data_IF_435339775079
#
_entry.id   IF_435339775079
#
_cell.length_a   1.000
_cell.length_b   1.000
_cell.length_c   1.000
_cell.angle_alpha   90.00
_cell.angle_beta   90.00
_cell.angle_gamma   90.00
#
_symmetry.space_group_name_H-M   'P 1'
#
loop_
_entity.id
_entity.type
_entity.pdbx_description
1 polymer ?
#
# COMPACT_ATOMS: atom_id res chain seq x y z
N UNK A 1 -9.75 17.02 -12.37
CA UNK A 1 -10.06 17.13 -10.74
C UNK A 1 -9.29 16.11 -9.50
N UNK A 2 -8.30 16.32 -9.15
CA UNK A 2 -7.73 15.86 -8.40
C UNK A 2 -7.92 14.52 -7.53
N UNK A 3 -7.83 13.14 -7.41
CA UNK A 3 -8.63 11.94 -7.05
C UNK A 3 -7.25 11.24 -6.03
N UNK A 4 -7.80 10.95 -4.94
CA UNK A 4 -6.45 10.10 -3.93
C UNK A 4 -7.48 9.45 -3.70
N UNK A 5 -6.40 8.13 -4.27
CA UNK A 5 -7.38 6.78 -4.13
C UNK A 5 -6.71 5.57 -3.41
N UNK A 6 -7.42 5.39 -2.43
CA UNK A 6 -6.91 3.66 -2.12
C UNK A 6 -7.49 2.28 -2.54
N UNK A 7 -6.99 1.62 -2.86
CA UNK A 7 -8.44 0.51 -3.66
C UNK A 7 -8.47 -0.88 -2.55
N UNK A 8 -7.08 -0.77 -1.79
CA UNK A 8 -7.25 -2.74 -1.31
C UNK A 8 -7.07 -2.32 0.28
N UNK A 9 -8.16 -2.81 0.67
CA UNK A 9 -8.72 -2.24 1.49
C UNK A 9 -9.48 -3.57 2.09
N UNK A 10 -9.88 -4.30 3.59
CA UNK A 10 -10.24 -4.87 4.15
C UNK A 10 -11.52 -4.91 5.06
N UNK A 11 -12.94 -5.67 4.89
CA UNK A 11 -13.89 -5.11 5.44
C UNK A 11 -13.56 -6.33 6.99
N UNK A 12 -14.89 -6.25 7.76
CA UNK A 12 -14.95 -6.59 8.96
C UNK A 12 -15.05 -8.25 8.88
N UNK A 13 -15.30 -8.61 7.73
CA UNK A 13 -15.19 -10.22 7.51
C UNK A 13 -13.71 -10.51 7.08
N UNK A 14 -13.17 -9.81 6.47
CA UNK A 14 -12.03 -10.78 6.68
C UNK A 14 -11.18 -11.00 8.06
N UNK A 15 -9.81 -11.77 8.14
CA UNK A 15 -9.38 -12.10 9.26
C UNK A 15 -8.40 -10.91 9.87
N UNK A 16 -8.13 -10.61 11.05
CA UNK A 16 -7.31 -9.83 11.63
C UNK A 16 -7.69 -8.63 11.24
N UNK A 17 -8.93 -8.33 10.58
CA UNK A 17 -9.65 -6.99 10.45
C UNK A 17 -10.58 -6.03 11.38
N UNK A 18 -10.55 -5.22 11.85
CA UNK A 18 -11.62 -3.95 12.73
C UNK A 18 -12.69 -4.75 12.38
N UNK A 19 -13.31 -4.62 13.81
CA UNK A 19 -14.54 -4.50 13.47
C UNK A 19 -15.75 -3.65 12.80
N UNK A 20 -14.67 -2.44 12.98
CA UNK A 20 -15.24 -0.66 12.88
C UNK A 20 -14.76 -0.96 10.88
N UNK A 21 -14.24 -1.44 10.34
CA UNK A 21 -14.50 -1.87 8.84
C UNK A 21 -15.38 -2.21 8.27
N UNK A 22 -16.22 -0.99 8.31
CA UNK A 22 -18.15 -1.12 8.00
C UNK A 22 -17.95 0.27 7.40
N UNK A 23 -18.82 0.46 6.31
CA UNK A 23 -18.92 1.34 5.23
C UNK A 23 -18.77 2.72 5.73
N UNK A 24 -20.23 3.33 6.98
CA UNK A 24 -19.89 4.46 7.18
C UNK A 24 -18.69 4.66 7.85
N UNK A 25 -17.76 4.08 8.60
CA UNK A 25 -16.77 4.07 9.36
C UNK A 25 -14.82 4.30 8.25
N UNK A 26 -15.53 3.50 7.43
CA UNK A 26 -14.31 3.51 6.50
C UNK A 26 -14.51 5.12 5.50
N UNK A 27 -15.71 5.93 5.19
CA UNK A 27 -15.65 7.05 4.69
C UNK A 27 -15.52 8.00 5.65
N UNK A 28 -15.97 7.86 7.15
CA UNK A 28 -15.45 8.89 7.90
C UNK A 28 -13.80 8.94 7.69
N UNK A 29 -13.47 7.59 7.93
CA UNK A 29 -11.64 7.51 8.18
C UNK A 29 -10.97 8.15 6.77
N UNK A 30 -11.40 7.68 5.54
CA UNK A 30 -11.18 8.38 4.37
C UNK A 30 -11.27 9.57 4.05
N UNK A 31 -12.15 10.38 4.84
CA UNK A 31 -12.44 12.30 4.53
C UNK A 31 -10.85 12.75 5.58
N UNK A 32 -11.29 12.05 6.65
CA UNK A 32 -10.30 12.64 7.94
C UNK A 32 -8.49 11.88 6.63
N UNK A 33 -8.69 11.12 6.22
CA UNK A 33 -6.72 10.78 5.99
C UNK A 33 -6.89 11.98 4.68
N UNK A 34 -7.43 12.25 4.02
CA UNK A 34 -7.83 12.76 2.49
C UNK A 34 -8.01 11.72 1.24
N UNK A 35 -8.50 10.66 1.50
CA UNK A 35 -8.87 9.48 0.23
C UNK A 35 -10.16 10.19 -0.48
N UNK A 36 -10.26 10.23 -0.99
CA UNK A 36 -11.76 10.61 -2.00
C UNK A 36 -12.16 9.66 -2.81
N UNK A 37 -11.33 8.87 -3.15
CA UNK A 37 -12.18 7.49 -3.86
C UNK A 37 -11.41 6.12 -3.11
N UNK A 38 -11.98 4.67 -2.52
CA UNK A 38 -11.75 3.89 -1.57
C UNK A 38 -12.06 2.89 -2.40
N UNK A 39 -11.66 1.65 -2.84
CA UNK A 39 -12.00 0.46 -2.94
C UNK A 39 -12.89 -0.09 -1.81
N UNK A 40 -14.26 -0.77 -2.80
CA UNK A 40 -15.11 -1.32 -1.86
C UNK A 40 -14.35 -2.13 -0.37
N UNK A 41 -13.38 -2.89 -1.01
CA UNK A 41 -13.40 -4.21 -0.35
C UNK A 41 -14.02 -5.90 -0.65
N UNK A 42 -13.66 -6.93 -0.48
CA UNK A 42 -14.44 -7.68 0.11
C UNK A 42 -15.82 -8.37 -0.75
N UNK A 43 -15.86 -7.52 -1.92
CA UNK A 43 -17.77 -8.14 -2.16
C UNK A 43 -18.07 -9.12 -3.03
N UNK A 44 -17.02 -10.24 -2.85
CA UNK A 44 -17.21 -11.53 -2.90
C UNK A 44 -17.81 -12.50 -1.55
N UNK A 45 -17.71 -11.66 -0.41
CA UNK A 45 -18.72 -12.26 0.64
C UNK A 45 -19.97 -12.07 0.82
N UNK A 46 -20.93 -12.47 0.78
CA UNK A 46 -22.01 -12.22 0.80
C UNK A 46 -22.89 -10.81 1.54
N UNK A 47 -22.52 -11.26 2.96
CA UNK A 47 -23.06 -10.19 3.88
C UNK A 47 -22.42 -8.56 4.17
N UNK A 48 -21.56 -8.44 3.44
CA UNK A 48 -20.38 -7.65 2.96
C UNK A 48 -21.14 -6.83 1.82
N UNK A 49 -21.41 -7.47 0.68
CA UNK A 49 -22.00 -7.06 -0.69
C UNK A 49 -23.42 -6.61 -0.02
N UNK A 50 -23.97 -7.54 0.64
CA UNK A 50 -25.59 -6.72 0.90
C UNK A 50 -25.72 -5.32 1.37
N UNK A 51 -24.09 -5.07 2.87
CA UNK A 51 -24.28 -3.81 3.01
C UNK A 51 -23.69 -2.49 2.22
N UNK A 52 -22.83 -2.87 1.68
CA UNK A 52 -22.21 -2.38 -0.23
C UNK A 52 -23.30 -1.74 -0.48
N UNK A 53 -24.57 -2.90 -0.82
CA UNK A 53 -25.80 -2.04 -1.90
C UNK A 53 -26.62 -1.24 -1.10
N UNK A 54 -26.81 -1.48 0.68
CA UNK A 54 -27.52 -0.77 1.05
C UNK A 54 -27.26 0.77 1.26
N UNK A 55 -25.86 0.49 0.98
CA UNK A 55 -25.04 1.96 1.28
C UNK A 55 -24.89 3.03 0.62
N UNK A 56 -23.78 2.34 -0.46
CA UNK A 56 -23.07 2.76 -1.94
C UNK A 56 -24.57 3.31 -2.80
N UNK A 57 -24.51 4.40 -3.25
CA UNK A 57 -25.09 4.69 -4.23
C UNK A 57 -24.81 5.38 -5.45
N UNK A 58 -25.54 4.71 -6.83
CA UNK A 58 -24.63 5.37 -7.94
C UNK A 58 -23.87 6.87 -8.05
N UNK A 59 -22.84 7.10 -8.55
CA UNK A 59 -22.67 8.45 -8.37
C UNK A 59 -21.93 9.39 -9.94
N UNK A 60 -22.19 8.17 -10.81
CA UNK A 60 -21.67 8.27 -12.37
C UNK A 60 -21.64 6.96 -12.77
N UNK A 61 -21.03 7.16 -14.12
CA UNK A 61 -20.86 5.84 -14.67
C UNK A 61 -19.92 4.48 -14.04
N UNK A 62 -20.21 3.49 -13.40
CA UNK A 62 -19.29 2.23 -12.93
C UNK A 62 -18.96 2.91 -11.49
N UNK A 63 -18.93 4.14 -11.19
CA UNK A 63 -18.78 4.24 -9.71
C UNK A 63 -19.93 4.81 -8.86
N UNK A 64 -19.69 4.67 -7.48
CA UNK A 64 -20.53 4.57 -6.31
C UNK A 64 -19.99 6.25 -5.18
N UNK A 65 -21.16 6.37 -4.58
CA UNK A 65 -21.09 7.34 -3.63
C UNK A 65 -21.20 6.81 -2.18
N UNK A 66 -20.72 7.19 -1.18
CA UNK A 66 -21.55 7.52 0.19
C UNK A 66 -20.87 8.20 1.46
N UNK A 67 -21.64 9.00 1.58
CA UNK A 67 -21.24 10.47 2.64
C UNK A 67 -20.11 11.01 2.27
N UNK A 68 -20.04 10.95 0.60
CA UNK A 68 -19.23 12.11 0.11
C UNK A 68 -17.50 11.73 -0.48
N UNK A 69 -17.51 10.18 0.33
CA UNK A 69 -16.79 9.56 -0.55
C UNK A 69 -16.67 8.74 -1.62
N UNK A 70 -16.08 8.58 -2.85
CA UNK A 70 -16.43 7.93 -3.98
C UNK A 70 -15.90 6.57 -3.94
N UNK A 71 -16.51 5.89 -4.48
CA UNK A 71 -15.88 4.33 -4.57
C UNK A 71 -16.14 3.51 -6.05
N UNK A 72 -14.89 2.58 -5.98
CA UNK A 72 -14.91 1.52 -7.17
C UNK A 72 -15.19 0.25 -6.51
N UNK A 73 -15.91 -0.55 -6.91
CA UNK A 73 -16.20 -2.12 -5.91
C UNK A 73 -15.03 -2.91 -6.85
N UNK A 74 -14.08 -3.06 -5.58
CA UNK A 74 -12.78 -3.56 -5.34
C UNK A 74 -13.32 -4.54 -4.66
N UNK A 75 -12.56 -6.31 -4.57
CA UNK A 75 -12.24 -7.28 -4.07
C UNK A 75 -11.00 -7.80 -4.30
N UNK A 76 -10.42 -8.30 -2.88
CA UNK A 76 -9.62 -9.01 -2.78
C UNK A 76 -10.01 -10.59 -2.97
N UNK A 77 -8.83 -11.36 -4.16
CA UNK A 77 -9.12 -12.94 -3.87
C UNK A 77 -7.37 -14.00 -3.50
N UNK A 78 -7.23 -14.97 -3.14
CA UNK A 78 -6.14 -15.65 -3.00
C UNK A 78 -6.32 -16.86 -3.67
N UNK A 79 -5.27 -16.79 -4.92
CA UNK A 79 -5.78 -17.85 -5.91
C UNK A 79 -4.14 -18.64 -5.30
N UNK A 80 -4.87 -19.72 -4.83
CA UNK A 80 -3.95 -21.13 -4.66
C UNK A 80 -4.30 -22.78 -5.45
N UNK A 81 -3.27 -22.70 -6.28
CA UNK A 81 -3.13 -23.64 -7.19
C UNK A 81 -1.91 -24.20 -7.41
N UNK A 82 -1.47 -25.71 -8.25
CA UNK A 82 -0.46 -26.00 -8.31
C UNK A 82 0.08 -25.34 -10.14
N UNK A 83 1.11 -25.31 -10.46
CA UNK A 83 1.84 -24.84 -11.52
C UNK A 83 3.16 -24.74 -11.34
N UNK A 84 4.29 -25.35 -12.33
CA UNK A 84 5.58 -25.68 -12.56
C UNK A 84 5.74 -26.29 -11.22
N UNK A 85 4.83 -27.18 -11.21
CA UNK A 85 5.66 -28.40 -9.85
C UNK A 85 5.55 -28.06 -8.35
N UNK A 86 4.85 -26.59 -8.29
CA UNK A 86 4.93 -25.44 -7.12
C UNK A 86 3.47 -25.31 -6.57
N UNK A 87 3.27 -25.45 -5.61
CA UNK A 87 1.96 -24.48 -5.01
C UNK A 87 2.25 -23.36 -5.22
N UNK A 88 1.60 -22.80 -5.89
CA UNK A 88 1.50 -21.48 -6.15
C UNK A 88 0.19 -20.41 -5.52
N UNK A 89 0.44 -19.43 -4.51
CA UNK A 89 -0.33 -18.72 -3.76
C UNK A 89 -0.18 -16.99 -4.00
N UNK A 90 -1.07 -16.48 -4.57
CA UNK A 90 -1.32 -14.85 -5.36
C UNK A 90 -2.14 -14.42 -4.82
N UNK A 91 -2.72 -12.94 -4.51
CA UNK A 91 -3.30 -13.25 -4.38
C UNK A 91 -3.19 -11.46 -5.21
N UNK A 92 -5.12 -11.24 -5.86
CA UNK A 92 -5.09 -10.59 -6.91
C UNK A 92 -6.50 -9.57 -6.92
N UNK A 93 -6.27 -8.45 -6.78
CA UNK A 93 -7.94 -7.57 -6.69
C UNK A 93 -8.24 -7.57 -7.91
N UNK A 94 -9.77 -7.76 -7.87
CA UNK A 94 -10.65 -8.01 -8.88
C UNK A 94 -11.23 -6.01 -9.03
N UNK A 95 -11.16 -5.52 -10.33
CA UNK A 95 -12.23 -4.25 -9.85
C UNK A 95 -13.30 -4.85 -11.01
N UNK A 96 -14.72 -4.25 -10.10
CA UNK A 96 -15.76 -4.79 -11.28
C UNK A 96 -16.62 -3.49 -11.90
N UNK A 97 -16.87 -3.14 -12.55
CA UNK A 97 -17.86 -1.81 -13.31
C UNK A 97 -19.00 -1.40 -12.59
N UNK A 98 -19.76 -2.57 -12.25
CA UNK A 98 -21.28 -2.71 -11.68
C UNK A 98 -21.40 -3.80 -10.53
N UNK A 99 -22.81 -3.75 -10.13
CA UNK A 99 -23.41 -4.97 -9.15
C UNK A 99 -23.94 -5.96 -10.01
N UNK A 100 -23.35 -5.86 -10.84
CA UNK A 100 -24.44 -6.74 -12.19
C UNK A 100 -23.05 -7.83 -12.45
N UNK A 101 -21.88 -6.87 -12.52
CA UNK A 101 -20.85 -7.24 -12.83
C UNK A 101 -20.41 -8.50 -11.50
N UNK A 102 -20.42 -7.58 -10.15
CA UNK A 102 -19.85 -8.69 -9.02
C UNK A 102 -20.63 -9.54 -9.06
N UNK A 103 -22.41 -9.36 -9.01
CA UNK A 103 -23.07 -11.25 -9.13
C UNK A 103 -22.34 -11.98 -9.41
N UNK A 104 -22.37 -11.55 -11.48
CA UNK A 104 -21.50 -12.78 -12.11
C UNK A 104 -20.42 -13.62 -11.46
N UNK A 105 -19.50 -12.09 -10.91
CA UNK A 105 -18.16 -12.77 -10.55
C UNK A 105 -18.07 -13.63 -9.41
N UNK A 106 -19.13 -13.17 -8.39
CA UNK A 106 -19.39 -14.21 -7.34
C UNK A 106 -19.83 -15.50 -7.64
N UNK A 107 -21.10 -15.59 -8.40
CA UNK A 107 -21.36 -17.27 -9.10
C UNK A 107 -20.36 -17.80 -9.97
N UNK A 108 -19.54 -17.12 -10.65
CA UNK A 108 -18.11 -17.52 -10.95
C UNK A 108 -17.00 -17.65 -10.27
N UNK A 109 -17.00 -17.61 -9.08
CA UNK A 109 -15.54 -17.80 -8.55
C UNK A 109 -16.36 -18.73 -7.21
N UNK A 110 -17.80 -18.64 -7.05
CA UNK A 110 -17.99 -19.82 -5.84
C UNK A 110 -17.93 -21.24 -6.22
N UNK A 111 -17.44 -21.39 -7.63
CA UNK A 111 -17.03 -22.66 -8.31
C UNK A 111 -15.60 -23.48 -7.74
N UNK A 112 -14.59 -22.28 -6.79
CA UNK A 112 -13.47 -22.55 -7.16
C UNK A 112 -13.00 -22.51 -5.81
N UNK A 113 -13.77 -21.72 -4.77
CA UNK A 113 -14.15 -21.38 -3.17
C UNK A 113 -15.33 -21.29 -2.64
N UNK A 114 -14.91 -21.32 -1.39
CA UNK A 114 -16.49 -21.08 -0.56
C UNK A 114 -16.17 -19.81 -0.38
N UNK A 115 -16.88 -19.04 -0.61
CA UNK A 115 -17.24 -17.10 -0.41
C UNK A 115 -17.59 -16.80 0.49
N UNK A 116 -18.60 -17.69 1.58
CA UNK A 116 -19.14 -17.41 3.01
C UNK A 116 -18.66 -17.46 4.27
N UNK A 117 -16.71 -18.07 4.07
CA UNK A 117 -15.63 -18.31 4.93
C UNK A 117 -15.12 -16.90 5.48
N UNK A 118 -14.39 -15.77 4.75
CA UNK A 118 -13.78 -14.89 5.08
C UNK A 118 -14.32 -13.90 3.92
N UNK A 119 -13.53 -12.49 3.94
CA UNK A 119 -13.99 -11.12 3.19
C UNK A 119 -13.16 -11.42 1.54
N UNK A 120 -12.01 -12.18 2.02
CA UNK A 120 -10.88 -12.98 0.82
C UNK A 120 -10.43 -14.01 0.47
N UNK A 121 -11.43 -14.80 -0.29
CA UNK A 121 -11.79 -15.88 -0.25
C UNK A 121 -10.15 -16.86 -0.94
N UNK A 122 -10.18 -18.07 -0.30
CA UNK A 122 -9.03 -18.74 -1.01
C UNK A 122 -9.81 -19.51 -2.08
N UNK A 123 -9.23 -19.32 -3.40
CA UNK A 123 -9.59 -20.20 -4.32
C UNK A 123 -8.47 -21.14 -5.24
N UNK A 124 -9.30 -22.30 -5.62
CA UNK A 124 -8.46 -23.21 -6.69
C UNK A 124 -8.53 -22.99 -7.65
N UNK A 125 -7.60 -21.30 -8.09
CA UNK A 125 -7.91 -20.95 -9.58
C UNK A 125 -6.41 -20.47 -10.00
N UNK A 126 -6.07 -20.92 -11.28
CA UNK A 126 -4.50 -20.04 -11.91
C UNK A 126 -5.26 -18.87 -12.31
N UNK A 127 -4.08 -17.69 -11.89
CA UNK A 127 -4.27 -16.42 -12.33
C UNK A 127 -4.54 -16.12 -13.59
N UNK A 128 -4.16 -17.22 -14.75
CA UNK A 128 -4.67 -16.65 -15.96
C UNK A 128 -6.12 -17.08 -16.42
N UNK A 129 -6.42 -17.83 -15.47
CA UNK A 129 -7.91 -18.74 -16.12
C UNK A 129 -8.52 -17.59 -14.95
N UNK A 130 -8.53 -16.97 -14.00
CA UNK A 130 -9.29 -15.70 -13.13
C UNK A 130 -9.02 -14.10 -14.05
N UNK A 131 -8.12 -14.39 -14.87
CA UNK A 131 -8.14 -13.03 -15.52
C UNK A 131 -9.44 -13.37 -17.03
N UNK A 132 -9.36 -14.56 -17.72
CA UNK A 132 -10.22 -14.59 -18.43
C UNK A 132 -11.29 -14.66 -18.32
N UNK A 133 -11.58 -15.18 -16.82
CA UNK A 133 -12.90 -14.70 -16.72
C UNK A 133 -13.21 -13.62 -16.23
N UNK A 134 -12.36 -13.09 -15.97
CA UNK A 134 -13.25 -11.44 -15.54
C UNK A 134 -13.29 -10.97 -17.00
N UNK A 135 -12.52 -11.16 -18.08
CA UNK A 135 -12.92 -10.53 -19.58
C UNK A 135 -13.85 -11.36 -19.87
N UNK A 136 -14.07 -12.13 -19.67
CA UNK A 136 -15.57 -13.14 -20.32
C UNK A 136 -16.81 -12.46 -19.47
N UNK A 137 -17.00 -11.78 -18.44
CA UNK A 137 -17.83 -11.46 -17.79
C UNK A 137 -17.78 -9.57 -18.25
N UNK A 138 -16.78 -9.16 -18.42
CA UNK A 138 -16.58 -7.80 -19.05
C UNK A 138 -14.88 -7.47 -19.28
N UNK A 139 -15.15 -6.56 -20.39
CA UNK A 139 -13.91 -5.83 -20.92
C UNK A 139 -13.62 -4.92 -19.75
N UNK A 140 -14.92 -4.46 -19.26
CA UNK A 140 -14.25 -3.23 -17.96
C UNK A 140 -13.37 -3.66 -16.72
N UNK A 141 -13.33 -5.21 -16.49
CA UNK A 141 -12.89 -5.96 -15.33
C UNK A 141 -11.90 -5.40 -15.18
N UNK A 142 -11.16 -4.78 -14.31
CA UNK A 142 -9.38 -4.53 -13.88
C UNK A 142 -9.20 -6.05 -13.09
N UNK A 143 -7.71 -6.80 -13.63
CA UNK A 143 -7.37 -7.80 -12.61
C UNK A 143 -5.73 -7.07 -12.16
N UNK A 144 -5.54 -6.90 -11.21
CA UNK A 144 -4.00 -6.27 -10.49
C UNK A 144 -3.73 -7.17 -9.14
N UNK A 145 -2.39 -7.84 -9.74
CA UNK A 145 -1.66 -8.51 -8.58
C UNK A 145 -1.53 -7.81 -7.61
N UNK A 146 -1.66 -8.30 -6.43
CA UNK A 146 -1.56 -7.38 -4.91
C UNK A 146 -0.35 -7.94 -4.78
N UNK A 147 -0.12 -6.73 -3.59
CA UNK A 147 1.83 -6.29 -3.25
C UNK A 147 2.63 -7.56 -3.60
N UNK A 148 3.09 -7.50 -5.01
CA UNK A 148 3.67 -8.28 -5.61
C UNK A 148 4.91 -8.71 -5.04
N UNK A 149 5.78 -8.14 -3.87
CA UNK A 149 6.83 -8.51 -3.50
C UNK A 149 6.73 -9.46 -1.87
N UNK A 150 5.80 -9.02 -1.23
CA UNK A 150 5.53 -9.94 -0.01
C UNK A 150 5.84 -10.85 0.05
N UNK A 151 7.00 -11.66 0.98
CA UNK A 151 7.30 -12.67 0.78
C UNK A 151 6.34 -13.95 0.38
N UNK A 152 4.97 -14.11 1.28
CA UNK A 152 3.88 -14.99 0.85
C UNK A 152 2.56 -14.46 0.35
N UNK A 153 2.00 -15.00 -0.45
CA UNK A 153 0.71 -15.07 -1.34
C UNK A 153 0.87 -13.68 -2.24
N UNK A 154 2.18 -13.75 -2.81
CA UNK A 154 2.45 -12.87 -3.92
C UNK A 154 3.24 -13.12 -4.88
N UNK A 155 3.18 -12.59 -6.31
CA UNK A 155 3.39 -12.69 -7.50
C UNK A 155 4.98 -13.23 -7.43
N UNK A 156 5.71 -11.99 -7.10
CA UNK A 156 7.29 -12.64 -6.96
C UNK A 156 7.60 -12.85 -5.90
N UNK A 157 7.12 -13.13 -5.08
CA UNK A 157 7.75 -13.67 -3.47
C UNK A 157 8.28 -14.70 -3.20
N UNK A 158 9.37 -14.51 -2.26
CA UNK A 158 10.44 -15.55 -2.30
C UNK A 158 10.08 -17.15 -1.58
N UNK A 159 8.48 -17.05 -1.26
CA UNK A 159 8.14 -18.63 -0.96
C UNK A 159 7.06 -18.49 -2.03
N UNK A 160 7.78 -19.22 -3.77
CA UNK A 160 6.87 -20.13 -4.37
C UNK A 160 6.16 -19.16 -5.24
N UNK A 161 6.59 -17.84 -5.17
CA UNK A 161 6.05 -16.77 -6.39
C UNK A 161 7.09 -17.66 -7.78
N UNK A 162 6.53 -16.17 -8.42
CA UNK A 162 7.39 -16.49 -10.32
C UNK A 162 8.14 -15.74 -10.34
N UNK A 163 8.92 -16.24 -11.13
CA UNK A 163 10.08 -14.83 -11.64
C UNK A 163 9.78 -14.07 -12.78
N UNK A 164 8.32 -14.14 -13.30
CA UNK A 164 7.80 -13.44 -14.60
C UNK A 164 6.80 -12.96 -14.39
N UNK A 165 5.81 -12.59 -14.77
CA UNK A 165 4.34 -12.08 -15.12
C UNK A 165 4.29 -13.25 -15.76
N UNK A 166 4.56 -13.13 -17.00
CA UNK A 166 4.32 -14.57 -18.32
C UNK A 166 4.45 -15.71 -17.52
N UNK A 167 4.87 -16.34 -17.10
CA UNK A 167 5.03 -17.63 -16.19
C UNK A 167 3.90 -17.90 -14.94
N UNK A 168 3.24 -16.66 -15.10
CA UNK A 168 1.97 -16.56 -14.24
C UNK A 168 0.88 -16.15 -14.64
N UNK A 169 0.91 -15.07 -15.83
CA UNK A 169 -0.67 -15.33 -16.56
C UNK A 169 -0.50 -15.46 -18.05
N UNK A 170 0.74 -16.20 -18.77
CA UNK A 170 0.27 -16.48 -19.81
C UNK A 170 -0.09 -15.66 -21.00
N UNK A 171 -0.60 -15.88 -21.97
CA UNK A 171 -1.44 -15.12 -22.79
C UNK A 171 -2.37 -14.31 -22.42
N UNK A 172 -2.76 -14.24 -21.18
CA UNK A 172 -3.35 -13.41 -20.72
C UNK A 172 -2.72 -12.25 -19.78
N UNK A 173 -1.87 -12.04 -19.64
CA UNK A 173 -1.06 -11.02 -19.16
C UNK A 173 -1.53 -9.72 -20.26
N UNK A 174 -1.74 -9.91 -21.33
CA UNK A 174 -1.97 -9.00 -22.45
C UNK A 174 -3.06 -8.21 -21.64
N UNK A 175 -4.05 -8.42 -20.69
CA UNK A 175 -4.92 -7.45 -20.20
C UNK A 175 -4.59 -7.18 -18.20
N UNK A 176 -3.45 -7.48 -18.26
CA UNK A 176 -2.70 -6.69 -16.92
C UNK A 176 -1.62 -5.67 -17.17
N UNK A 177 -2.45 -4.74 -16.69
CA UNK A 177 -1.97 -3.36 -16.98
C UNK A 177 -1.13 -2.46 -16.08
N UNK A 178 -1.39 -2.91 -15.01
CA UNK A 178 -1.10 -2.62 -13.53
C UNK A 178 -1.11 -3.74 -12.22
N UNK A 179 0.29 -3.68 -11.81
CA UNK A 179 0.61 -3.93 -10.26
C UNK A 179 0.33 -3.14 -9.23
N UNK A 180 0.22 -4.03 -7.79
CA UNK A 180 0.11 -3.41 -6.07
C UNK A 180 1.81 -3.60 -6.01
N UNK A 181 2.26 -2.47 -5.64
CA UNK A 181 3.84 -2.86 -4.94
C UNK A 181 3.54 -3.16 -3.47
N UNK A 182 2.69 -2.93 -2.49
CA UNK A 182 2.43 -3.04 -1.44
C UNK A 182 3.27 -2.43 -0.28
N UNK A 183 3.05 -2.86 0.61
CA UNK A 183 4.07 -1.41 1.84
C UNK A 183 5.42 -2.54 2.27
N UNK A 184 5.60 -3.73 1.80
CA UNK A 184 7.21 -3.78 1.56
C UNK A 184 7.47 -3.30 0.45
N UNK A 185 7.34 -2.76 -0.71
CA UNK A 185 8.11 -2.03 -1.96
C UNK A 185 7.79 -0.69 -1.73
N UNK A 186 8.63 -0.27 -3.01
CA UNK A 186 8.32 1.23 -3.49
C UNK A 186 8.68 1.38 -4.98
N UNK A 187 8.28 2.06 -5.42
CA UNK A 187 8.38 2.30 -7.11
C UNK A 187 9.92 2.24 -7.21
N UNK A 188 10.69 2.97 -6.61
CA UNK A 188 12.01 2.49 -6.78
C UNK A 188 12.47 1.21 -7.01
N UNK A 189 12.33 0.31 -6.09
CA UNK A 189 12.59 -1.23 -5.80
C UNK A 189 12.08 -2.12 -7.06
N UNK A 190 10.60 -1.36 -7.42
CA UNK A 190 10.01 -2.38 -8.68
C UNK A 190 10.76 -1.78 -10.19
N UNK A 191 11.46 -0.83 -10.09
CA UNK A 191 11.76 0.11 -11.34
C UNK A 191 13.25 -0.34 -11.74
N UNK A 192 13.72 -1.61 -10.68
CA UNK A 192 15.06 -2.28 -11.17
C UNK A 192 14.75 -3.79 -11.95
N UNK A 193 13.50 -3.92 -12.05
CA UNK A 193 12.93 -5.18 -12.82
C UNK A 193 12.30 -4.71 -14.32
N UNK A 194 12.82 -4.72 -15.39
CA UNK A 194 12.79 -4.05 -16.80
C UNK A 194 11.38 -4.65 -16.85
N UNK A 195 10.54 -5.78 -16.62
CA UNK A 195 9.52 -6.60 -17.42
C UNK A 195 8.50 -5.52 -16.68
N UNK A 196 8.58 -4.39 -15.79
CA UNK A 196 7.67 -4.22 -14.73
C UNK A 196 7.49 -2.51 -15.78
N UNK A 197 8.32 -2.17 -16.88
CA UNK A 197 8.33 -0.83 -17.58
C UNK A 197 6.77 -0.64 -18.30
N UNK A 198 6.12 -1.78 -18.65
CA UNK A 198 4.84 -1.86 -19.34
C UNK A 198 3.44 -1.82 -18.18
N UNK A 199 3.96 -2.03 -16.84
CA UNK A 199 2.90 -1.70 -15.63
C UNK A 199 2.83 -0.87 -15.05
N UNK A 200 1.57 0.22 -14.97
CA UNK A 200 1.12 0.95 -13.89
C UNK A 200 1.54 0.60 -12.40
N UNK A 201 2.01 1.25 -11.32
CA UNK A 201 2.37 0.58 -10.45
C UNK A 201 1.34 1.50 -9.71
N UNK A 202 0.52 0.72 -8.77
CA UNK A 202 -0.47 1.23 -8.02
C UNK A 202 -0.08 0.60 -6.15
N UNK A 203 -0.10 1.68 -5.83
CA UNK A 203 0.20 1.96 -4.46
C UNK A 203 -1.54 1.92 -3.45
N UNK A 204 -1.30 1.23 -2.50
CA UNK A 204 -2.47 0.79 -1.93
C UNK A 204 -1.98 0.59 -0.38
N UNK A 205 -3.30 0.49 0.95
CA UNK A 205 -3.21 0.85 2.01
C UNK A 205 -2.72 -1.07 2.39
N UNK A 206 -3.45 -1.45 1.96
CA UNK A 206 -3.91 -3.43 2.18
C UNK A 206 -4.58 -2.91 3.91
N UNK A 207 -5.30 -1.83 4.20
CA UNK A 207 -5.51 -1.81 5.06
C UNK A 207 -7.12 -2.49 6.21
N UNK A 208 -6.41 -2.61 7.17
CA UNK A 208 -7.34 -3.99 8.17
C UNK A 208 -8.15 -3.09 9.69
N UNK A 209 -7.38 -1.69 9.31
CA UNK A 209 -8.16 -0.85 10.32
C UNK A 209 -8.47 0.24 9.51
N UNK A 210 -9.47 0.85 10.33
CA UNK A 210 -9.89 2.31 9.80
C UNK A 210 -8.70 3.62 9.57
N UNK A 211 -8.07 3.28 10.37
CA UNK A 211 -6.71 4.34 10.79
C UNK A 211 -5.72 4.06 9.97
N UNK A 212 -5.56 2.72 9.01
CA UNK A 212 -4.69 2.61 8.52
C UNK A 212 -4.94 2.90 6.86
N UNK A 213 -6.13 3.13 6.43
CA UNK A 213 -6.21 4.22 5.51
C UNK A 213 -5.55 4.92 5.05
N UNK A 214 -5.08 4.70 3.60
CA UNK A 214 -4.43 5.85 2.72
C UNK A 214 -3.03 6.15 3.33
N UNK A 215 -2.99 5.37 4.33
CA UNK A 215 -1.30 4.62 4.35
C UNK A 215 -0.11 4.94 3.45
N UNK A 216 -1.03 4.19 2.09
CA UNK A 216 -0.35 4.24 0.92
C UNK A 216 -1.91 4.03 -0.11
N UNK A 217 -1.05 5.14 -1.29
CA UNK A 217 -2.24 5.85 -1.93
C UNK A 217 -2.05 6.08 -3.44
N UNK A 218 -2.60 6.27 -4.42
CA UNK A 218 -2.53 6.51 -5.73
C UNK A 218 -3.12 7.91 -5.71
N UNK A 219 -2.44 8.74 -6.77
CA UNK A 219 -3.03 10.32 -7.39
C UNK A 219 -2.83 10.66 -8.37
N UNK A 220 -4.15 10.79 -8.86
CA UNK A 220 -4.44 11.02 -10.43
C UNK A 220 -5.33 11.95 -10.32
N UNK A 221 -5.54 12.24 -11.64
CA UNK A 221 -6.14 13.65 -12.10
C UNK A 221 -7.65 12.81 -13.36
N UNK A 222 -8.30 13.52 -13.07
CA UNK A 222 -9.90 13.04 -13.97
C UNK A 222 -10.79 14.58 -14.71
N UNK A 223 -11.15 14.59 -15.68
CA UNK A 223 -11.70 15.52 -16.27
C UNK A 223 -13.28 15.66 -16.22
N UNK A 224 -13.56 14.28 -16.20
CA UNK A 224 -14.87 14.20 -15.91
C UNK A 224 -15.26 12.93 -14.51
N UNK A 225 -15.62 13.72 -13.67
CA UNK A 225 -16.13 12.56 -12.93
C UNK A 225 -17.39 11.30 -13.03
N UNK A 226 -18.44 12.09 -13.73
CA UNK A 226 -19.34 10.94 -14.53
C UNK A 226 -18.43 9.70 -15.00
N UNK A 227 -17.99 9.76 -15.91
CA UNK A 227 -16.74 9.15 -15.97
C UNK A 227 -15.18 8.54 -15.62
N UNK A 228 -15.62 8.76 -14.52
CA UNK A 228 -14.41 8.55 -13.27
C UNK A 228 -13.24 7.19 -13.68
N UNK A 229 -14.34 6.17 -13.52
CA UNK A 229 -14.07 4.78 -14.15
C UNK A 229 -12.89 4.04 -15.21
N UNK A 230 -13.78 5.16 -16.38
CA UNK A 230 -13.49 4.60 -17.85
C UNK A 230 -12.08 5.55 -17.86
N UNK A 231 -12.08 7.01 -17.07
CA UNK A 231 -10.44 7.38 -17.74
C UNK A 231 -9.40 6.92 -16.35
N UNK A 232 -9.80 6.18 -15.32
CA UNK A 232 -8.98 5.58 -14.79
C UNK A 232 -8.76 3.82 -15.24
N UNK A 233 -9.22 3.51 -15.78
CA UNK A 233 -8.92 2.40 -16.81
C UNK A 233 -8.05 2.78 -17.86
N UNK A 234 -8.20 4.23 -19.30
CA UNK A 234 -7.69 4.48 -19.71
C UNK A 234 -6.47 4.69 -19.17
N UNK A 235 -6.58 5.24 -18.19
CA UNK A 235 -4.86 5.22 -17.83
C UNK A 235 -4.02 4.32 -17.19
N UNK A 236 -4.95 3.30 -16.43
CA UNK A 236 -3.55 2.27 -16.45
C UNK A 236 -3.76 1.72 -17.69
N UNK A 237 -4.33 1.61 -18.54
CA UNK A 237 -3.86 0.87 -20.01
C UNK A 237 -2.85 1.94 -20.90
N UNK A 238 -3.00 2.92 -20.47
CA UNK A 238 -1.82 3.68 -21.37
C UNK A 238 -0.43 4.32 -20.68
N UNK A 239 -0.53 3.55 -19.25
CA UNK A 239 0.14 4.40 -18.12
C UNK A 239 0.87 5.84 -18.31
N UNK A 240 -0.52 6.34 -18.25
CA UNK A 240 -0.69 7.69 -18.71
C UNK A 240 0.08 8.66 -17.31
N UNK A 241 1.38 9.39 -17.14
CA UNK A 241 1.77 9.74 -15.90
C UNK A 241 1.58 11.70 -16.44
N UNK A 242 0.88 11.55 -17.57
CA UNK A 242 0.48 12.87 -17.21
C UNK A 242 -0.67 13.33 -16.75
N UNK A 243 -1.80 12.36 -16.15
CA UNK A 243 -2.88 12.26 -15.46
C UNK A 243 -2.53 11.54 -13.90
N UNK A 244 -1.82 10.16 -13.87
CA UNK A 244 -0.87 9.96 -12.71
C UNK A 244 -0.25 10.03 -12.54
N UNK A 245 -0.49 11.32 -11.42
CA UNK A 245 0.45 12.36 -11.10
C UNK A 245 1.88 11.64 -10.32
N UNK A 246 1.09 10.83 -8.92
CA UNK A 246 2.39 9.84 -8.47
C UNK A 246 1.53 9.27 -6.96
N UNK A 247 2.50 7.98 -6.72
CA UNK A 247 2.17 7.35 -5.65
C UNK A 247 2.17 8.21 -4.25
N UNK A 248 1.75 7.60 -3.26
CA UNK A 248 2.01 7.88 -1.65
C UNK A 248 2.37 6.26 -0.91
N UNK A 249 3.45 6.39 -0.64
CA UNK A 249 4.14 4.90 -0.02
C UNK A 249 4.78 5.65 0.68
N UNK A 250 4.80 3.98 1.83
CA UNK A 250 5.30 4.32 3.40
C UNK A 250 6.76 3.44 3.19
N UNK A 251 7.32 3.49 4.19
CA UNK A 251 9.26 2.90 4.22
C UNK A 251 9.06 1.38 4.19
N UNK A 252 8.93 1.04 2.90
CA UNK A 252 9.49 -0.38 2.81
C UNK A 252 10.57 -1.12 3.92
N UNK A 253 11.20 -0.54 4.22
CA UNK A 253 12.33 -0.83 5.02
C UNK A 253 12.14 -0.92 6.84
N UNK A 254 10.64 -0.53 6.92
CA UNK A 254 10.31 -0.36 8.54
C UNK A 254 9.73 -2.02 8.43
N UNK A 255 9.71 -2.67 6.98
CA UNK A 255 8.86 -4.22 6.95
C UNK A 255 9.88 -5.03 8.07
N UNK A 256 9.30 -6.38 8.40
CA UNK A 256 9.98 -6.99 9.55
C UNK A 256 10.49 -7.83 8.47
N UNK A 257 10.70 -8.12 7.60
CA UNK A 257 11.62 -8.96 6.77
C UNK A 257 11.74 -7.92 5.59
N UNK A 258 12.24 -7.07 5.67
CA UNK A 258 12.86 -6.22 4.80
C UNK A 258 14.44 -6.58 4.14
N UNK A 259 15.29 -7.00 5.18
CA UNK A 259 16.78 -7.56 4.85
C UNK A 259 16.47 -9.02 5.34
N UNK A 260 17.70 -9.55 4.93
CA UNK A 260 18.32 -10.52 5.48
C UNK A 260 18.65 -10.84 6.44
N UNK A 261 18.44 -11.83 7.53
CA UNK A 261 19.01 -11.79 9.05
C UNK A 261 18.72 -13.21 9.52
N UNK A 262 18.96 -12.78 10.60
CA UNK A 262 19.15 -13.57 12.43
C UNK A 262 18.50 -12.99 13.39
N UNK A 263 17.70 -13.05 14.01
CA UNK A 263 17.10 -12.18 15.21
C UNK A 263 18.07 -12.32 16.19
N UNK A 264 17.87 -13.82 16.69
CA UNK A 264 18.83 -14.60 17.72
C UNK A 264 20.20 -13.92 18.17
N UNK A 265 20.64 -13.72 16.73
CA UNK A 265 22.14 -13.46 16.73
C UNK A 265 22.55 -11.80 16.13
N UNK A 266 21.46 -11.45 15.95
CA UNK A 266 21.79 -9.98 15.48
C UNK A 266 22.34 -9.20 14.42
N UNK A 267 22.44 -10.32 13.77
CA UNK A 267 23.09 -10.43 12.04
C UNK A 267 22.03 -9.90 10.91
N UNK A 268 22.16 -9.15 10.85
CA UNK A 268 21.72 -8.13 9.44
C UNK A 268 22.18 -8.24 8.37
N UNK A 269 21.99 -8.25 7.29
CA UNK A 269 22.54 -8.44 5.72
C UNK A 269 22.23 -7.66 4.81
N UNK A 270 22.24 -6.78 4.27
CA UNK A 270 21.75 -6.27 3.35
C UNK A 270 21.82 -7.25 1.78
N UNK A 271 21.12 -7.57 1.07
CA UNK A 271 21.10 -8.29 0.15
C UNK A 271 21.76 -7.48 -1.04
N UNK A 272 22.92 -7.74 -1.86
CA UNK A 272 23.86 -7.77 -2.39
C UNK A 272 23.45 -8.64 -3.91
N UNK A 273 23.72 -8.24 -4.99
CA UNK A 273 23.99 -8.92 -6.12
C UNK A 273 24.24 -10.13 -6.45
N UNK A 274 25.69 -10.54 -5.61
CA UNK A 274 26.20 -11.44 -5.93
C UNK A 274 25.35 -12.93 -5.38
N UNK A 275 26.12 -13.69 -6.30
CA UNK A 275 25.47 -15.06 -6.01
C UNK A 275 25.83 -15.65 -4.99
N UNK A 276 26.45 -15.26 -3.68
CA UNK A 276 27.43 -15.65 -2.47
C UNK A 276 25.99 -15.64 -2.03
N UNK A 277 25.44 -17.06 -1.53
CA UNK A 277 24.38 -17.35 -0.74
C UNK A 277 25.22 -17.00 0.48
N UNK A 278 24.91 -15.69 1.74
CA UNK A 278 25.16 -16.04 2.50
C UNK A 278 24.12 -17.03 3.59
N UNK A 279 24.35 -18.45 3.75
CA UNK A 279 23.72 -19.03 4.13
C UNK A 279 24.66 -20.25 4.80
N UNK A 280 25.18 -20.55 5.70
CA UNK A 280 24.69 -20.03 7.04
C UNK A 280 24.96 -19.07 7.96
N UNK A 281 24.36 -18.47 9.20
CA UNK A 281 24.29 -17.48 9.46
C UNK A 281 26.06 -17.38 10.36
N UNK A 282 26.68 -16.45 9.80
CA UNK A 282 28.15 -16.61 10.43
C UNK A 282 28.53 -16.36 11.59
N UNK A 283 27.90 -16.17 12.45
CA UNK A 283 27.69 -16.16 14.22
C UNK A 283 27.61 -17.93 14.63
N UNK A 284 25.93 -18.30 14.54
CA UNK A 284 26.03 -19.59 15.25
C UNK A 284 25.68 -20.86 13.94
N UNK A 285 25.84 -20.41 12.77
CA UNK A 285 25.54 -21.54 11.92
C UNK A 285 24.32 -22.04 10.91
N UNK A 286 23.14 -21.64 11.95
CA UNK A 286 21.60 -21.77 11.97
C UNK A 286 21.27 -21.23 10.17
N UNK A 287 20.09 -21.15 10.18
CA UNK A 287 19.39 -20.84 8.69
C UNK A 287 19.32 -19.20 8.65
N UNK A 288 19.55 -18.41 7.42
CA UNK A 288 19.67 -16.90 7.82
C UNK A 288 17.96 -16.98 7.07
N UNK A 289 17.42 -15.95 7.56
CA UNK A 289 15.85 -15.65 6.61
C UNK A 289 15.95 -14.74 5.71
N UNK A 290 15.65 -14.94 4.79
CA UNK A 290 15.37 -14.02 3.48
C UNK A 290 14.58 -12.91 3.63
N UNK A 291 15.20 -11.52 3.34
CA UNK A 291 13.48 -10.81 3.30
C UNK A 291 13.74 -10.35 1.79
N UNK A 292 12.50 -9.42 2.07
CA UNK A 292 11.88 -8.96 0.61
C UNK A 292 12.79 -8.59 -0.40
N UNK A 293 14.27 -7.42 0.27
CA UNK A 293 15.53 -7.29 -0.81
C UNK A 293 15.96 -8.11 -1.47
N UNK A 294 16.13 -9.22 -0.64
CA UNK A 294 16.71 -11.05 -1.47
C UNK A 294 16.01 -11.10 -2.99
N UNK A 295 14.91 -10.80 -2.60
CA UNK A 295 13.78 -11.79 -3.72
C UNK A 295 14.01 -10.34 -5.31
N UNK A 296 14.00 -9.25 -4.75
CA UNK A 296 14.31 -8.04 -5.49
C UNK A 296 15.64 -7.97 -6.16
N UNK A 297 16.61 -8.14 -5.12
CA UNK A 297 18.08 -8.40 -5.95
C UNK A 297 18.15 -9.10 -6.85
N UNK A 298 17.90 -10.82 -6.63
CA UNK A 298 17.37 -12.08 -7.44
C UNK A 298 16.79 -11.98 -9.05
N UNK A 299 16.03 -10.56 -8.64
CA UNK A 299 15.17 -10.67 -10.08
C UNK A 299 15.77 -8.98 -10.86
N UNK A 300 16.42 -8.41 -10.30
CA UNK A 300 16.78 -7.45 -10.54
C UNK A 300 17.68 -7.14 -11.77
N UNK A 301 17.39 -6.75 -12.67
CA UNK A 301 18.03 -6.50 -14.13
C UNK A 301 18.96 -5.32 -14.37
N UNK A 302 18.73 -3.95 -13.38
CA UNK A 302 19.51 -2.90 -13.23
C UNK A 302 19.45 -2.52 -12.11
N UNK A 303 20.56 -1.66 -11.86
CA UNK A 303 21.29 -1.22 -10.53
C UNK A 303 20.30 -0.47 -9.78
N UNK A 304 20.96 -0.20 -8.03
CA UNK A 304 19.58 0.41 -7.39
C UNK A 304 19.63 2.36 -7.87
N UNK A 305 18.71 2.95 -7.43
CA UNK A 305 18.28 4.35 -8.05
C UNK A 305 18.05 4.14 -9.31
N UNK A 306 17.86 3.37 -10.17
CA UNK A 306 17.58 3.55 -11.68
C UNK A 306 15.99 4.27 -11.56
N UNK A 307 16.26 5.23 -12.31
CA UNK A 307 14.47 5.76 -12.50
C UNK A 307 13.83 5.59 -13.91
N UNK A 308 13.11 5.07 -14.51
CA UNK A 308 12.84 5.03 -15.82
C UNK A 308 12.55 6.25 -16.35
N UNK A 309 12.29 6.94 -17.54
CA UNK A 309 12.25 8.20 -18.23
C UNK A 309 10.58 8.34 -18.07
N UNK A 310 9.53 7.74 -18.35
CA UNK A 310 8.11 7.65 -18.30
C UNK A 310 7.67 6.96 -17.12
N UNK A 311 8.55 7.18 -15.36
CA UNK A 311 8.21 6.67 -13.98
C UNK A 311 6.65 7.56 -14.01
N UNK A 312 6.06 7.22 -12.48
CA UNK A 312 5.22 7.93 -12.58
C UNK A 312 5.95 8.41 -11.19
N UNK A 313 5.92 9.46 -10.47
CA UNK A 313 6.89 9.92 -9.26
C UNK A 313 5.91 9.07 -7.85
N UNK A 314 7.07 9.44 -6.98
CA UNK A 314 6.16 8.77 -5.36
C UNK A 314 6.53 9.54 -4.33
N UNK A 315 5.42 9.71 -3.66
CA UNK A 315 5.94 10.85 -2.32
C UNK A 315 6.08 9.30 -1.20
N UNK A 316 7.19 9.22 -0.65
CA UNK A 316 7.18 8.58 0.94
C UNK A 316 6.78 9.37 2.38
N UNK A 317 6.14 8.51 2.85
CA UNK A 317 5.26 9.49 3.76
C UNK A 317 5.59 9.05 5.10
N UNK A 318 5.52 9.14 6.07
CA UNK A 318 5.37 8.37 7.79
C UNK A 318 3.83 8.89 8.44
N UNK A 319 2.78 8.29 8.84
CA UNK A 319 1.68 8.51 9.21
C UNK A 319 1.80 9.97 10.30
N UNK A 320 0.80 10.57 10.11
CA UNK A 320 0.80 11.77 11.21
C UNK A 320 0.61 11.31 12.51
N UNK A 321 0.18 10.43 12.86
CA UNK A 321 0.49 10.16 14.50
C UNK A 321 1.69 9.88 14.85
N UNK A 322 2.79 9.03 13.90
CA UNK A 322 3.81 8.87 14.24
C UNK A 322 4.97 10.03 14.17
N UNK A 323 4.80 10.85 13.11
CA UNK A 323 5.36 11.88 13.20
C UNK A 323 4.91 12.79 14.49
N UNK A 324 4.06 12.98 15.25
CA UNK A 324 4.07 13.40 16.35
C UNK A 324 4.35 12.58 17.38
N UNK A 325 4.33 11.35 17.18
CA UNK A 325 5.41 10.36 18.33
C UNK A 325 6.16 11.03 18.29
N UNK A 326 6.95 11.06 17.27
CA UNK A 326 8.73 11.23 17.23
C UNK A 326 8.80 12.35 17.99
N UNK A 327 8.31 13.45 17.55
CA UNK A 327 8.56 14.98 18.03
C UNK A 327 8.16 14.72 19.86
N UNK A 328 6.72 14.21 20.17
CA UNK A 328 6.97 14.25 21.59
C UNK A 328 7.28 13.28 22.56
N UNK A 329 8.10 12.10 21.63
CA UNK A 329 8.36 11.09 22.22
C UNK A 329 7.60 10.08 23.41
N UNK A 330 6.05 10.50 22.96
CA UNK A 330 5.28 9.42 23.28
C UNK A 330 4.28 8.61 22.59
N UNK A 331 4.49 7.62 23.42
CA UNK A 331 3.90 6.48 22.16
C UNK A 331 2.48 6.31 22.03
N UNK A 332 2.65 6.31 20.42
CA UNK A 332 1.56 6.46 19.54
C UNK A 332 0.70 6.63 19.90
N UNK A 333 -0.32 5.45 20.04
CA UNK A 333 -1.66 5.08 21.00
C UNK A 333 -2.20 6.08 22.10
N UNK A 334 -0.91 6.96 23.12
CA UNK A 334 -2.13 8.22 23.70
C UNK A 334 -2.87 8.92 23.73
N UNK A 335 -3.75 9.27 24.35
CA UNK A 335 -4.53 9.65 23.68
C UNK A 335 -4.08 11.41 23.55
N UNK A 336 -3.23 11.70 24.03
CA UNK A 336 -2.86 12.72 23.36
C UNK A 336 -2.42 13.14 22.20
N UNK A 337 -1.68 11.82 21.75
CA UNK A 337 -0.86 12.07 20.50
C UNK A 337 -3.13 11.97 19.25
N UNK A 338 -3.78 11.34 19.67
CA UNK A 338 -5.39 11.21 18.96
C UNK A 338 -5.67 12.72 18.80
N UNK A 339 -5.58 13.11 20.51
CA UNK A 339 -6.21 14.77 20.10
C UNK A 339 -5.69 15.20 19.12
N UNK A 340 -4.19 15.42 19.18
CA UNK A 340 -3.45 16.22 18.18
C UNK A 340 -3.91 15.90 16.91
N UNK A 341 -3.45 14.98 17.01
CA UNK A 341 -4.16 14.12 15.19
C UNK A 341 -5.01 14.93 14.64
N UNK A 342 -6.54 14.67 15.55
CA UNK A 342 -7.62 14.97 15.63
C UNK A 342 -7.55 16.67 14.90
N UNK A 343 -6.95 17.56 16.24
CA UNK A 343 -6.90 19.14 15.88
C UNK A 343 -6.46 19.27 14.87
N UNK A 344 -4.78 18.65 14.48
CA UNK A 344 -4.51 19.29 13.10
C UNK A 344 -5.30 18.71 11.79
N UNK A 345 -5.59 17.71 12.10
CA UNK A 345 -6.37 17.18 10.45
C UNK A 345 -7.98 18.23 10.37
N UNK A 346 -8.32 18.45 11.83
CA UNK A 346 -9.49 18.95 11.46
C UNK A 346 -9.24 20.62 11.13
N UNK A 347 -8.35 20.95 11.30
CA UNK A 347 -7.65 22.28 11.06
C UNK A 347 -7.46 22.85 9.30
N UNK A 348 -6.30 21.47 9.02
CA UNK A 348 -5.60 21.64 7.39
C UNK A 348 -6.36 20.98 6.52
N UNK A 349 -7.39 20.43 7.25
CA UNK A 349 -8.43 19.83 5.98
C UNK A 349 -8.19 17.76 6.13
N UNK A 350 -7.26 17.66 5.61
CA UNK A 350 -6.86 16.08 6.08
C UNK A 350 -5.61 15.48 6.01
N UNK A 351 -5.04 14.37 6.73
CA UNK A 351 -3.82 13.79 6.89
C UNK A 351 -2.81 14.16 5.43
N UNK A 352 -3.32 13.39 4.25
CA UNK A 352 -2.74 13.49 3.24
C UNK A 352 -2.45 14.92 2.91
N UNK A 353 -3.49 15.94 2.71
CA UNK A 353 -3.29 17.40 2.57
C UNK A 353 -2.35 18.08 3.63
N UNK A 354 -2.09 17.67 4.69
CA UNK A 354 -0.71 18.10 5.64
C UNK A 354 0.41 17.86 5.21
N UNK A 355 0.67 16.57 4.85
CA UNK A 355 1.53 15.72 4.79
C UNK A 355 2.45 15.76 3.40
N UNK A 356 1.22 16.35 2.44
CA UNK A 356 1.94 16.31 1.05
C UNK A 356 1.80 17.54 0.28
N UNK A 357 0.71 18.32 0.41
CA UNK A 357 0.35 19.74 -0.10
C UNK A 357 0.26 20.85 0.65
N UNK A 358 0.60 21.25 1.45
CA UNK A 358 -0.11 22.67 2.14
C UNK A 358 1.96 22.95 1.87
N UNK A 359 1.90 24.29 1.78
CA UNK A 359 3.28 24.87 1.63
C UNK A 359 4.22 24.97 2.83
N UNK A 360 5.35 25.54 2.90
CA UNK A 360 5.92 25.31 4.24
C UNK A 360 5.63 26.11 5.23
N UNK A 361 5.09 27.48 4.22
CA UNK A 361 4.52 28.81 5.08
C UNK A 361 3.31 28.37 5.76
N UNK A 362 2.21 27.62 5.17
CA UNK A 362 0.91 27.01 5.95
C UNK A 362 1.40 26.13 7.06
N UNK A 363 2.07 25.22 6.79
CA UNK A 363 2.91 24.34 7.94
C UNK A 363 3.50 24.99 8.97
N UNK A 364 4.17 26.43 8.68
CA UNK A 364 4.79 27.35 10.30
C UNK A 364 3.35 27.67 10.57
N UNK A 365 2.03 27.92 10.17
CA UNK A 365 1.22 27.94 11.32
C UNK A 365 0.60 26.84 12.48
N UNK A 366 0.90 26.05 12.57
CA UNK A 366 0.74 24.87 13.04
C UNK A 366 1.55 25.01 14.61
N UNK A 367 0.71 25.14 15.69
CA UNK A 367 1.67 25.90 17.09
C UNK A 367 2.36 25.38 17.61
N UNK A 368 2.65 24.29 17.15
CA UNK A 368 3.88 23.32 17.62
C UNK A 368 4.49 23.03 16.66
N UNK A 369 5.52 23.74 16.61
CA UNK A 369 6.85 24.54 15.53
C UNK A 369 7.74 22.84 15.20
N UNK A 370 7.66 22.35 16.57
CA UNK A 370 8.32 21.15 15.59
C UNK A 370 7.92 19.91 15.25
N UNK A 371 6.51 20.11 15.20
CA UNK A 371 5.87 19.32 14.16
C UNK A 371 5.50 19.66 12.37
N UNK A 372 5.78 21.02 12.38
CA UNK A 372 6.05 21.35 11.05
C UNK A 372 7.03 21.25 10.43
N UNK A 373 8.33 21.65 11.50
CA UNK A 373 9.86 20.92 11.18
C UNK A 373 9.83 19.30 10.72
N UNK A 374 9.28 18.38 11.82
CA UNK A 374 9.12 17.56 11.43
C UNK A 374 8.51 17.22 10.13
N UNK A 375 7.31 17.96 9.20
CA UNK A 375 7.20 17.61 8.46
C UNK A 375 7.75 17.73 7.32
N UNK A 376 8.38 19.15 7.30
CA UNK A 376 9.32 19.13 6.33
C UNK A 376 10.34 18.75 5.99
N UNK A 377 11.02 17.98 6.98
CA UNK A 377 12.36 17.50 7.13
C UNK A 377 11.73 15.75 6.52
N UNK A 378 10.37 14.79 6.89
CA UNK A 378 10.25 13.81 5.97
C UNK A 378 10.15 14.39 4.24
N UNK A 379 9.53 15.08 3.90
CA UNK A 379 9.32 15.84 2.97
C UNK A 379 10.40 16.10 1.95
N UNK A 380 11.45 16.01 3.07
CA UNK A 380 13.13 16.15 1.98
C UNK A 380 13.73 15.35 2.21
N UNK A 381 13.10 13.56 2.85
CA UNK A 381 13.89 12.46 3.18
C UNK A 381 14.86 12.69 4.23
N UNK A 382 14.85 14.04 5.25
CA UNK A 382 15.82 13.87 6.34
C UNK A 382 15.40 13.12 7.13
N UNK A 383 15.53 11.88 7.16
CA UNK A 383 15.37 10.71 8.24
C UNK A 383 16.67 9.41 8.37
N UNK A 384 16.48 8.89 9.63
CA UNK A 384 17.40 8.08 9.77
C UNK A 384 16.66 6.37 9.24
N UNK A 385 17.08 5.69 8.90
CA UNK A 385 16.25 4.48 8.64
C UNK A 385 17.42 3.13 9.07
N UNK A 386 16.53 1.97 10.21
CA UNK A 386 16.88 1.09 10.74
C UNK A 386 15.57 0.05 9.71
N UNK A 387 16.58 -0.93 9.28
CA UNK A 387 15.44 -1.46 8.35
C UNK A 387 15.78 -3.33 9.20
N UNK A 388 14.18 -3.14 9.31
CA UNK A 388 13.57 -4.79 9.41
C UNK A 388 14.42 -6.22 9.14
N UNK A 389 14.62 -6.93 9.80
CA UNK A 389 14.83 -8.30 9.25
C UNK A 389 14.42 -9.06 10.18
N UNK A 390 14.26 -10.85 9.71
CA UNK A 390 14.10 -11.80 10.36
C UNK A 390 13.04 -11.48 11.35
N UNK A 391 11.57 -11.05 11.34
CA UNK A 391 10.25 -10.82 12.23
C UNK A 391 10.30 -9.81 12.89
N UNK A 392 11.81 -8.68 13.10
CA UNK A 392 12.07 -7.99 13.42
C UNK A 392 11.64 -6.21 13.00
N UNK A 393 10.56 -5.56 13.24
CA UNK A 393 10.29 -4.43 12.41
C UNK A 393 11.21 -3.74 12.53
N UNK A 394 11.71 -2.18 11.39
CA UNK A 394 12.78 -1.48 11.39
C UNK A 394 12.10 -0.33 12.19
N UNK A 395 12.72 0.54 11.76
CA UNK A 395 12.48 2.04 12.44
C UNK A 395 12.49 3.09 11.61
N UNK A 396 11.71 3.82 11.27
CA UNK A 396 12.11 5.47 10.51
C UNK A 396 11.85 6.35 11.57
N UNK A 397 12.87 6.97 11.97
CA UNK A 397 12.92 8.15 12.48
C UNK A 397 13.17 9.65 11.91
N UNK A 398 12.56 10.76 11.92
CA UNK A 398 13.02 11.98 11.51
C UNK A 398 14.23 12.52 11.84
N UNK A 399 14.70 13.16 11.72
CA UNK A 399 15.93 13.94 12.42
C UNK A 399 15.70 15.47 12.60
N UNK A 400 15.01 15.41 13.79
CA UNK A 400 15.02 16.53 14.31
C UNK A 400 16.46 17.10 14.65
N UNK A 401 16.61 18.65 15.15
CA UNK A 401 17.52 18.94 15.57
C UNK A 401 17.42 18.99 17.27
N UNK A 402 18.67 18.03 17.79
CA UNK A 402 18.54 17.97 19.45
C UNK A 402 18.53 19.45 19.57
N UNK A 403 17.00 19.34 20.48
CA UNK A 403 16.79 21.00 21.64
C UNK A 403 17.93 20.98 21.82
N UNK A 404 18.85 22.56 21.84
CA UNK A 404 19.69 23.25 22.83
C UNK A 404 18.79 22.81 23.94
N UNK A 405 19.25 21.64 24.59
CA UNK A 405 19.15 22.48 25.86
C UNK A 405 19.87 23.55 26.84
N UNK A 406 18.67 24.42 27.31
CA UNK A 406 19.02 25.88 27.46
C UNK A 406 20.55 25.72 28.51
N UNK A 407 21.71 25.93 27.58
CA UNK A 407 22.70 26.19 28.28
C UNK A 407 23.36 27.56 29.58
N UNK A 408 22.10 28.13 29.74
CA UNK A 408 21.54 29.24 30.07
C UNK A 408 21.91 29.29 31.31
N UNK A 409 21.90 28.09 32.48
CA UNK A 409 21.72 27.64 33.82
C UNK A 409 22.98 27.67 34.92
N UNK A 410 24.23 27.66 33.52
CA UNK A 410 25.17 27.52 34.65
C UNK A 410 26.70 28.85 34.51
N UNK A 411 26.14 30.02 34.00
CA UNK A 411 27.19 31.22 33.78
C UNK A 411 26.77 31.70 35.28
N UNK A 412 25.85 31.55 36.29
CA UNK A 412 25.31 32.70 36.91
C UNK A 412 26.33 32.17 38.47
N UNK A 413 26.80 31.00 38.82
CA UNK A 413 27.87 30.72 39.38
C UNK A 413 29.30 30.92 40.20
N UNK A 414 29.79 31.94 38.99
CA UNK A 414 31.29 31.79 39.00
C UNK A 414 30.98 33.51 39.33
N UNK A 415 30.22 34.27 40.04
CA UNK A 415 30.63 35.56 40.35
C UNK A 415 29.48 35.84 42.07
N UNK A 416 29.85 34.78 42.58
CA UNK A 416 29.98 35.31 44.48
C UNK A 416 31.08 34.74 45.01
#
# INVERSE_FOLDING_TARGET
MKIISDFHLHSKFSQATSQDMDVPTISQWAKLKGVNLVGSADFTHPLWLQELKKYLKPAGNYHYQYDGVNYFLVTEVSNMYQKNAKVRKIHNLIFAPDFNAVEKINIVLSRYGNLLIEGRPTLALDCAELVKLMMDISDKCIVVPSHVWEQQFSLFGSNAGFSSLIECFGSQIRYINSIETGISSDPSMNWRHSQLDTMTLLSNSDAHAPTEIGREANVFEVNDMDDLYTEFLEMLIAKDNSKFLYTIETYPEEGRHFYNGHKECGVKIQPVKTTEIINPCPSCKKQIAYGVMHRVEELADREEGFEPRESIPYKKVMPLEEIISNVTEKGRNSAQIKKEYFRLVYKYGSEINLLTELTESELNTISDQRIAEAIIRMRHGDVSIAQGYDGLYGSVKINLPVAQADSLADQQLSLL
#
